data_IF_291187262144
#
_entry.id   IF_291187262144
#
_cell.length_a   1.000
_cell.length_b   1.000
_cell.length_c   1.000
_cell.angle_alpha   90.00
_cell.angle_beta   90.00
_cell.angle_gamma   90.00
#
_symmetry.space_group_name_H-M   'P 1'
#
loop_
_entity.id
_entity.type
_entity.pdbx_description
1 polymer ?
#
# COMPACT_ATOMS: atom_id res chain seq x y z
N UNK A 1 -12.42 -18.89 58.28
CA UNK A 1 -12.96 -20.08 57.28
C UNK A 1 -14.20 -20.27 57.44
N UNK A 2 -14.69 -20.18 56.40
CA UNK A 2 -15.06 -20.87 54.93
C UNK A 2 -15.01 -19.70 54.05
N UNK A 3 -15.12 -19.51 53.06
CA UNK A 3 -15.66 -19.36 51.52
C UNK A 3 -14.55 -19.71 50.51
N UNK A 4 -15.29 -20.38 49.67
CA UNK A 4 -14.67 -20.93 48.48
C UNK A 4 -16.09 -21.87 47.74
N UNK A 5 -17.23 -21.26 47.61
CA UNK A 5 -17.91 -21.73 46.83
C UNK A 5 -19.51 -21.00 46.13
N UNK A 6 -18.44 -19.71 45.22
CA UNK A 6 -19.31 -18.30 44.96
C UNK A 6 -19.05 -18.31 43.48
N UNK A 7 -18.28 -18.53 43.05
CA UNK A 7 -17.77 -17.89 41.38
C UNK A 7 -17.87 -18.49 40.69
N UNK A 8 -18.39 -20.05 40.60
CA UNK A 8 -18.60 -21.30 39.69
C UNK A 8 -20.07 -20.83 39.04
N UNK A 9 -21.00 -20.19 39.53
CA UNK A 9 -22.43 -19.91 39.17
C UNK A 9 -22.85 -18.74 38.23
N UNK A 10 -22.02 -17.83 38.12
CA UNK A 10 -22.05 -17.10 37.32
C UNK A 10 -21.66 -16.80 35.57
N UNK A 11 -21.31 -18.18 35.64
CA UNK A 11 -20.79 -18.23 34.36
C UNK A 11 -21.78 -18.95 32.80
N UNK A 12 -22.65 -19.74 33.91
CA UNK A 12 -23.39 -20.89 33.19
C UNK A 12 -24.77 -20.24 32.63
N UNK A 13 -25.21 -18.84 33.15
CA UNK A 13 -26.70 -18.52 32.26
C UNK A 13 -26.94 -17.24 32.05
N UNK A 14 -25.70 -17.06 31.38
CA UNK A 14 -25.34 -16.42 30.16
C UNK A 14 -25.15 -16.64 28.31
N UNK A 15 -26.09 -17.58 27.85
CA UNK A 15 -25.43 -18.43 26.97
C UNK A 15 -27.04 -18.78 26.70
N UNK A 16 -27.55 -18.17 26.14
CA UNK A 16 -29.27 -18.68 25.64
C UNK A 16 -30.07 -17.35 25.19
N UNK A 17 -29.21 -16.56 24.21
CA UNK A 17 -29.68 -15.87 23.24
C UNK A 17 -28.74 -15.09 22.21
N UNK A 18 -28.74 -15.94 21.07
CA UNK A 18 -28.31 -15.37 19.63
C UNK A 18 -28.61 -16.35 18.79
N UNK A 19 -29.34 -16.06 17.71
CA UNK A 19 -29.91 -16.58 17.03
C UNK A 19 -28.74 -17.24 15.95
N UNK A 20 -28.70 -18.19 15.61
CA UNK A 20 -27.96 -19.08 14.44
C UNK A 20 -28.25 -17.86 13.30
N UNK A 21 -27.04 -17.39 13.14
CA UNK A 21 -27.14 -16.40 11.82
C UNK A 21 -25.40 -17.23 11.29
N UNK A 22 -24.74 -18.60 11.32
CA UNK A 22 -23.42 -19.06 10.59
C UNK A 22 -23.52 -18.50 9.64
N UNK A 23 -22.94 -17.29 9.66
CA UNK A 23 -22.40 -16.73 8.39
C UNK A 23 -21.10 -17.37 8.13
N UNK A 24 -21.33 -18.41 7.14
CA UNK A 24 -19.83 -19.28 7.00
C UNK A 24 -19.07 -18.08 6.30
N UNK A 25 -17.79 -17.89 7.68
CA UNK A 25 -16.70 -16.66 6.75
C UNK A 25 -15.95 -16.66 5.58
N UNK A 26 -16.64 -16.22 4.54
CA UNK A 26 -15.63 -16.48 3.42
C UNK A 26 -14.74 -16.49 3.44
N UNK A 27 -13.84 -17.84 3.27
CA UNK A 27 -12.58 -18.39 3.29
C UNK A 27 -12.20 -17.44 1.83
N UNK A 28 -10.96 -16.35 1.78
CA UNK A 28 -10.55 -16.10 0.86
C UNK A 28 -9.43 -17.05 0.10
N UNK A 29 -9.16 -16.94 -1.30
CA UNK A 29 -8.56 -17.78 -2.23
C UNK A 29 -7.31 -17.42 -2.54
N UNK A 30 -6.13 -17.80 -1.69
CA UNK A 30 -4.81 -17.38 -2.01
C UNK A 30 -4.58 -17.61 -3.44
N UNK A 31 -3.80 -16.51 -4.17
CA UNK A 31 -3.39 -16.87 -5.55
C UNK A 31 -1.59 -16.05 -5.19
N UNK A 32 -1.63 -17.34 -5.62
CA UNK A 32 0.19 -16.82 -6.27
C UNK A 32 0.33 -16.81 -7.29
N UNK A 33 1.18 -15.52 -7.99
CA UNK A 33 1.28 -15.10 -9.39
C UNK A 33 2.59 -15.61 -9.49
N UNK A 34 3.62 -16.22 -10.56
CA UNK A 34 5.01 -16.46 -10.89
C UNK A 34 5.37 -16.51 -12.22
N UNK A 35 6.17 -16.35 -12.65
CA UNK A 35 6.99 -16.17 -13.74
C UNK A 35 8.42 -17.60 -14.12
N UNK A 36 9.53 -16.48 -13.60
CA UNK A 36 10.38 -17.38 -14.55
C UNK A 36 11.76 -17.59 -12.93
N UNK A 37 11.05 -16.97 -11.76
CA UNK A 37 11.90 -17.15 -10.16
C UNK A 37 11.54 -18.09 -9.70
N UNK A 38 12.00 -19.50 -9.52
CA UNK A 38 11.60 -20.38 -8.86
C UNK A 38 11.92 -19.95 -7.35
N UNK A 39 13.50 -19.63 -7.14
CA UNK A 39 13.67 -19.34 -5.82
C UNK A 39 12.98 -18.35 -4.89
N UNK A 40 12.35 -17.20 -5.87
CA UNK A 40 11.76 -16.45 -5.28
C UNK A 40 10.25 -16.88 -4.70
N UNK A 41 9.53 -17.73 -5.41
CA UNK A 41 8.35 -18.50 -5.73
C UNK A 41 8.60 -19.55 -4.37
N UNK A 42 9.66 -20.43 -4.35
CA UNK A 42 9.98 -21.37 -3.05
C UNK A 42 10.01 -20.63 -1.89
N UNK A 43 10.59 -19.42 -2.13
CA UNK A 43 10.59 -18.00 -0.66
C UNK A 43 9.02 -18.12 -0.15
N UNK A 44 7.99 -17.57 -0.90
CA UNK A 44 6.94 -17.03 -1.32
C UNK A 44 6.02 -18.66 -0.33
N UNK A 45 5.78 -19.57 -1.01
CA UNK A 45 5.52 -21.03 -1.24
C UNK A 45 5.63 -21.49 0.41
N UNK A 46 7.23 -21.05 0.90
CA UNK A 46 7.41 -21.53 2.46
C UNK A 46 7.18 -20.80 3.60
N UNK A 47 6.77 -19.41 3.54
CA UNK A 47 6.45 -18.66 3.99
C UNK A 47 4.56 -18.72 4.35
N UNK A 48 4.04 -19.29 2.87
CA UNK A 48 2.78 -19.20 3.14
C UNK A 48 2.51 -21.24 4.40
N UNK A 49 3.60 -21.39 3.92
CA UNK A 49 3.63 -23.02 4.94
C UNK A 49 3.06 -23.05 6.56
N UNK A 50 4.09 -21.37 6.88
CA UNK A 50 3.79 -20.60 8.01
C UNK A 50 2.65 -19.95 8.76
N UNK A 51 1.64 -19.53 7.66
CA UNK A 51 0.40 -18.80 8.26
C UNK A 51 -0.24 -19.51 9.12
N UNK A 52 -1.39 -19.03 9.59
CA UNK A 52 -2.08 -19.82 10.86
C UNK A 52 -3.03 -19.26 10.03
N UNK A 53 -4.35 -20.16 9.67
CA UNK A 53 -5.35 -20.62 8.78
C UNK A 53 -6.55 -21.08 9.85
N UNK A 54 -7.96 -20.96 9.60
CA UNK A 54 -8.80 -21.65 10.41
C UNK A 54 -9.21 -22.81 9.99
N UNK A 55 -8.88 -23.76 10.36
CA UNK A 55 -9.67 -25.41 9.90
C UNK A 55 -10.78 -25.14 8.67
N UNK A 56 -10.17 -25.74 7.57
CA UNK A 56 -11.31 -25.89 6.31
C UNK A 56 -10.65 -25.46 5.45
N UNK A 57 -11.27 -25.52 4.36
CA UNK A 57 -10.34 -25.55 2.83
C UNK A 57 -10.09 -24.10 2.49
N UNK A 58 -8.90 -23.94 2.61
CA UNK A 58 -8.31 -22.48 2.50
C UNK A 58 -7.35 -22.90 1.05
N UNK A 59 -8.25 -22.37 0.07
CA UNK A 59 -7.78 -23.03 -1.22
C UNK A 59 -6.48 -22.16 -1.84
N UNK A 60 -5.83 -22.90 -2.28
CA UNK A 60 -4.49 -22.28 -2.73
C UNK A 60 -4.49 -22.25 -4.55
N UNK A 61 -4.12 -21.21 -5.41
CA UNK A 61 -4.04 -21.06 -7.05
C UNK A 61 -2.28 -20.34 -6.75
N UNK A 62 -1.66 -21.70 -7.94
CA UNK A 62 -0.33 -21.02 -8.33
C UNK A 62 -0.59 -20.89 -9.68
N UNK A 63 -0.29 -19.79 -10.42
CA UNK A 63 -0.37 -19.07 -11.48
C UNK A 63 0.51 -18.32 -11.89
N UNK A 64 1.20 -19.16 -12.92
CA UNK A 64 2.41 -19.10 -13.63
C UNK A 64 1.66 -18.59 -14.98
N UNK A 65 2.93 -17.74 -15.37
CA UNK A 65 3.11 -16.91 -16.56
C UNK A 65 3.67 -17.70 -17.55
N UNK A 66 4.02 -18.24 -18.74
CA UNK A 66 4.30 -19.00 -19.67
C UNK A 66 5.90 -18.47 -19.73
N UNK A 67 6.28 -19.36 -18.91
CA UNK A 67 8.26 -19.17 -19.30
C UNK A 67 9.16 -20.31 -20.32
N UNK A 68 10.49 -19.78 -20.73
CA UNK A 68 11.27 -21.15 -21.30
C UNK A 68 11.77 -22.27 -20.24
N UNK A 69 11.33 -21.72 -18.94
CA UNK A 69 12.54 -23.03 -17.52
C UNK A 69 10.74 -23.47 -17.41
N UNK A 70 11.42 -24.74 -17.02
CA UNK A 70 10.18 -25.71 -16.35
C UNK A 70 10.06 -25.46 -14.94
N UNK A 71 11.57 -25.16 -14.14
CA UNK A 71 11.83 -24.72 -12.59
C UNK A 71 10.46 -24.61 -12.02
N UNK A 72 9.91 -23.14 -12.18
CA UNK A 72 8.85 -22.65 -11.68
C UNK A 72 7.35 -23.71 -10.99
N UNK A 73 7.47 -24.41 -12.81
CA UNK A 73 5.88 -25.17 -12.85
C UNK A 73 6.61 -26.64 -11.81
N UNK A 74 8.04 -27.01 -11.62
CA UNK A 74 8.47 -28.25 -11.03
C UNK A 74 8.01 -27.64 -9.24
N UNK A 75 7.88 -26.60 -9.07
CA UNK A 75 7.78 -25.87 -7.65
C UNK A 75 6.92 -26.15 -6.95
N UNK A 76 6.24 -25.45 -8.02
CA UNK A 76 4.49 -25.70 -7.74
C UNK A 76 3.83 -27.07 -7.54
N UNK A 77 4.60 -27.97 -8.91
CA UNK A 77 3.87 -29.56 -8.28
C UNK A 77 4.24 -29.96 -7.02
N UNK A 78 5.33 -29.54 -6.58
CA UNK A 78 6.33 -30.54 -5.43
C UNK A 78 5.96 -29.93 -4.53
N UNK A 79 5.28 -29.09 -4.47
CA UNK A 79 4.86 -27.99 -3.20
C UNK A 79 3.65 -28.71 -2.50
N UNK A 80 4.09 -29.05 -1.89
CA UNK A 80 2.54 -29.79 -0.43
C UNK A 80 1.92 -28.88 0.34
N UNK A 81 0.76 -28.88 0.03
CA UNK A 81 -0.38 -27.67 0.64
C UNK A 81 -1.81 -28.31 1.60
N UNK A 82 -1.33 -28.18 2.79
CA UNK A 82 -1.87 -29.39 4.05
C UNK A 82 -3.15 -28.21 4.39
N UNK A 83 -3.77 -26.97 3.91
CA UNK A 83 -5.18 -26.62 4.46
C UNK A 83 -6.00 -26.20 3.60
N UNK A 84 -6.57 -26.91 2.39
CA UNK A 84 -6.64 -27.10 1.41
C UNK A 84 -6.83 -27.48 0.20
N UNK A 85 -7.31 -27.35 -0.81
CA UNK A 85 -7.33 -27.33 -2.10
C UNK A 85 -5.95 -26.71 -2.86
N UNK A 86 -5.09 -27.44 -3.83
CA UNK A 86 -4.17 -26.34 -4.50
C UNK A 86 -4.14 -26.61 -5.99
N UNK A 87 -4.11 -26.00 -7.05
CA UNK A 87 -4.55 -25.93 -8.19
C UNK A 87 -3.46 -24.97 -9.03
N UNK A 88 -3.31 -25.58 -9.75
CA UNK A 88 -1.71 -25.16 -10.24
C UNK A 88 -2.32 -24.70 -12.27
N UNK A 89 -2.12 -23.14 -12.12
CA UNK A 89 -2.89 -22.65 -13.33
C UNK A 89 -1.67 -22.31 -14.08
N UNK A 90 -1.13 -22.91 -15.10
CA UNK A 90 0.28 -22.43 -15.95
C UNK A 90 -0.70 -23.04 -17.65
N UNK A 91 0.04 -21.98 -18.52
CA UNK A 91 -0.21 -22.00 -19.71
C UNK A 91 0.49 -22.16 -20.60
N UNK A 92 0.54 -22.36 -22.20
CA UNK A 92 1.66 -22.57 -23.06
C UNK A 92 2.36 -21.34 -23.58
N UNK A 93 1.29 -20.40 -23.79
CA UNK A 93 1.97 -19.12 -24.27
C UNK A 93 1.85 -17.89 -23.29
N UNK A 94 2.58 -17.26 -23.17
CA UNK A 94 2.84 -15.86 -22.27
C UNK A 94 1.94 -14.86 -22.55
N UNK A 95 1.19 -14.34 -21.49
CA UNK A 95 0.38 -13.69 -21.82
C UNK A 95 1.05 -12.53 -21.35
N UNK A 96 2.17 -12.14 -20.72
CA UNK A 96 2.42 -10.88 -19.69
C UNK A 96 1.76 -10.32 -18.49
N UNK A 97 2.69 -9.55 -17.91
CA UNK A 97 2.77 -9.23 -16.71
C UNK A 97 0.72 -8.56 -16.25
N UNK A 98 1.01 -7.31 -17.46
CA UNK A 98 -0.91 -7.18 -17.30
C UNK A 98 -1.88 -8.04 -17.36
N UNK A 99 -1.87 -8.96 -18.70
CA UNK A 99 -3.15 -9.79 -18.72
C UNK A 99 -2.91 -11.30 -17.80
N UNK A 100 -1.76 -11.39 -17.30
CA UNK A 100 -1.93 -12.56 -16.46
C UNK A 100 -2.24 -12.17 -14.52
N UNK A 101 -1.90 -10.95 -14.26
CA UNK A 101 -2.56 -10.58 -12.79
C UNK A 101 -4.10 -10.31 -13.28
N UNK A 102 -4.43 -9.84 -13.75
CA UNK A 102 -6.09 -9.47 -14.35
C UNK A 102 -6.45 -10.43 -14.60
N UNK A 103 -6.00 -11.67 -15.13
CA UNK A 103 -6.67 -13.30 -15.23
C UNK A 103 -6.95 -13.69 -13.68
N UNK A 104 -6.06 -13.22 -13.05
CA UNK A 104 -5.95 -13.71 -11.57
C UNK A 104 -6.80 -13.44 -10.30
N UNK A 105 -6.88 -11.90 -11.07
CA UNK A 105 -8.04 -11.21 -10.61
C UNK A 105 -9.50 -11.25 -10.75
N UNK A 106 -9.39 -11.80 -12.26
CA UNK A 106 -10.83 -12.49 -12.31
C UNK A 106 -11.49 -14.08 -11.98
N UNK A 107 -10.28 -14.39 -11.48
CA UNK A 107 -10.87 -15.13 -10.09
C UNK A 107 -11.62 -15.21 -9.17
N UNK A 108 -12.00 -13.73 -8.88
CA UNK A 108 -12.89 -13.26 -7.86
C UNK A 108 -14.37 -14.04 -8.10
N UNK A 109 -14.40 -13.91 -9.70
CA UNK A 109 -16.02 -14.62 -10.19
C UNK A 109 -16.01 -16.33 -9.95
N UNK A 110 -14.99 -16.54 -9.61
CA UNK A 110 -14.99 -18.06 -9.15
C UNK A 110 -15.25 -18.66 -7.67
N UNK A 111 -14.27 -17.38 -7.42
CA UNK A 111 -14.04 -18.11 -5.63
C UNK A 111 -14.43 -17.14 -4.57
N UNK A 112 -15.05 -15.76 -4.74
CA UNK A 112 -15.29 -14.37 -4.00
C UNK A 112 -14.26 -13.45 -3.94
N UNK A 113 -13.52 -14.16 -2.77
CA UNK A 113 -12.94 -12.69 -2.06
C UNK A 113 -11.27 -13.59 -2.41
N UNK A 114 -10.37 -13.08 -3.13
CA UNK A 114 -9.16 -13.55 -3.15
C UNK A 114 -8.15 -12.80 -2.51
N UNK A 115 -6.65 -13.16 -2.08
CA UNK A 115 -5.44 -12.66 -1.90
C UNK A 115 -4.14 -12.91 -2.65
N UNK A 116 -4.12 -11.93 -3.29
CA UNK A 116 -3.11 -12.16 -4.79
C UNK A 116 -1.48 -11.90 -4.36
N UNK A 117 -0.66 -12.73 -4.49
CA UNK A 117 1.08 -12.79 -4.24
C UNK A 117 1.63 -12.38 -4.82
N UNK A 118 2.78 -12.05 -5.21
CA UNK A 118 4.11 -11.87 -6.51
C UNK A 118 4.76 -12.97 -6.05
N UNK A 119 5.07 -13.79 -6.86
CA UNK A 119 6.62 -14.60 -6.26
C UNK A 119 7.58 -14.22 -5.77
N UNK A 120 7.96 -12.84 -5.66
CA UNK A 120 8.97 -12.08 -4.53
C UNK A 120 8.92 -11.73 -3.63
N UNK A 121 7.67 -12.00 -2.91
CA UNK A 121 7.03 -11.52 -1.36
C UNK A 121 7.17 -12.61 -0.70
N UNK A 122 7.54 -12.22 0.74
CA UNK A 122 7.03 -13.03 2.08
C UNK A 122 6.22 -12.63 2.96
N UNK A 123 4.84 -13.42 3.57
CA UNK A 123 4.27 -12.76 4.41
C UNK A 123 4.14 -13.25 5.63
N UNK A 124 3.69 -12.52 6.47
CA UNK A 124 3.69 -12.57 7.72
C UNK A 124 2.53 -14.28 8.02
N UNK A 125 2.90 -14.86 9.24
CA UNK A 125 1.76 -15.90 9.56
C UNK A 125 0.61 -15.49 9.87
N UNK A 126 0.33 -13.94 9.94
CA UNK A 126 -1.18 -13.73 10.24
C UNK A 126 -1.41 -13.18 8.92
N UNK A 127 -1.26 -13.01 7.60
CA UNK A 127 -1.30 -12.25 6.79
C UNK A 127 -3.23 -12.64 6.46
N UNK A 128 -3.66 -14.02 6.46
CA UNK A 128 -4.78 -14.50 6.11
C UNK A 128 -5.80 -14.00 7.44
N UNK A 129 -5.48 -14.08 8.25
CA UNK A 129 -6.61 -13.37 9.55
C UNK A 129 -6.84 -12.43 8.73
N UNK A 130 -5.51 -11.35 8.93
CA UNK A 130 -5.92 -9.91 8.89
C UNK A 130 -6.77 -9.72 7.34
N UNK A 131 -6.06 -10.26 6.57
CA UNK A 131 -7.05 -9.82 4.84
C UNK A 131 -8.85 -10.25 4.99
N UNK A 132 -8.54 -11.86 5.79
CA UNK A 132 -10.03 -12.19 5.68
C UNK A 132 -10.97 -11.13 6.69
N UNK A 133 -10.17 -10.52 8.02
CA UNK A 133 -11.09 -9.62 8.30
C UNK A 133 -11.48 -8.38 7.85
N UNK A 134 -10.26 -7.81 6.83
CA UNK A 134 -10.54 -7.09 6.16
C UNK A 134 -10.90 -6.59 5.03
N UNK A 135 -11.22 -7.64 4.27
CA UNK A 135 -12.11 -7.90 3.33
C UNK A 135 -13.62 -7.56 3.90
N UNK A 136 -14.40 -8.98 4.58
CA UNK A 136 -15.54 -8.82 5.05
C UNK A 136 -15.82 -7.41 5.72
N UNK A 137 -14.79 -6.45 6.44
CA UNK A 137 -15.49 -5.39 6.73
C UNK A 137 -15.76 -3.83 5.91
N UNK A 138 -15.10 -4.19 4.41
CA UNK A 138 -15.04 -3.33 3.23
C UNK A 138 -15.16 -4.07 2.24
N UNK A 139 -15.94 -5.20 2.18
CA UNK A 139 -16.47 -5.71 1.05
C UNK A 139 -17.88 -4.72 -0.08
N UNK A 140 -18.28 -3.89 1.46
CA UNK A 140 -19.10 -3.14 1.19
C UNK A 140 -19.08 -1.56 1.00
N UNK A 141 -18.30 -1.24 1.06
CA UNK A 141 -17.40 0.28 1.10
C UNK A 141 -17.39 0.32 -0.31
N UNK A 142 -18.29 1.40 -0.50
CA UNK A 142 -18.14 1.79 -2.29
C UNK A 142 -17.21 2.88 -2.01
N UNK A 143 -16.38 3.56 -1.83
CA UNK A 143 -15.22 4.62 -1.41
C UNK A 143 -13.83 3.42 -1.63
N UNK A 144 -13.84 1.92 -1.12
CA UNK A 144 -12.92 0.94 -0.85
C UNK A 144 -13.05 0.32 -2.27
N UNK A 145 -11.25 0.49 -2.83
CA UNK A 145 -11.28 -0.37 -3.73
C UNK A 145 -10.42 -2.27 -3.94
N UNK A 146 -10.14 -1.85 -2.73
CA UNK A 146 -9.24 -3.07 -2.04
C UNK A 146 -8.78 -2.58 -0.84
N UNK A 147 -7.80 -4.06 -0.60
CA UNK A 147 -7.09 -3.80 0.96
C UNK A 147 -5.46 -4.03 0.54
N UNK A 148 -4.45 -3.78 1.01
CA UNK A 148 -2.77 -3.80 1.08
C UNK A 148 -2.72 -4.94 2.34
N UNK A 149 -1.68 -6.04 2.05
CA UNK A 149 -0.96 -6.39 3.13
C UNK A 149 0.52 -5.76 3.30
N UNK A 150 0.90 -4.89 2.38
CA UNK A 150 1.99 -3.84 2.43
C UNK A 150 1.96 -2.72 3.29
N UNK A 151 2.37 -2.28 4.03
CA UNK A 151 2.37 -1.36 4.81
C UNK A 151 3.36 -0.18 3.76
N UNK A 152 2.72 1.21 3.30
CA UNK A 152 3.39 1.97 2.64
C UNK A 152 4.58 2.82 3.69
N UNK A 153 5.75 2.78 3.09
CA UNK A 153 6.93 3.29 3.87
C UNK A 153 7.69 4.72 3.02
N UNK A 154 7.44 4.65 1.75
CA UNK A 154 7.89 4.92 1.16
C UNK A 154 6.95 5.57 -0.29
N UNK A 155 7.07 7.05 -0.60
CA UNK A 155 6.06 7.79 -1.58
C UNK A 155 7.18 8.13 -2.86
N UNK A 156 6.89 7.24 -3.93
CA UNK A 156 7.25 7.17 -5.20
C UNK A 156 7.53 8.33 -5.89
N UNK A 157 6.61 8.69 -5.78
CA UNK A 157 6.17 9.89 -6.79
C UNK A 157 7.25 10.93 -6.02
N UNK A 158 7.52 11.37 -5.09
CA UNK A 158 8.10 12.36 -4.23
C UNK A 158 9.36 12.05 -4.06
N UNK A 159 9.83 10.36 -4.06
CA UNK A 159 11.53 9.98 -3.66
C UNK A 159 11.60 9.90 -2.26
N UNK A 160 10.89 9.98 -1.68
CA UNK A 160 10.85 10.29 -0.12
C UNK A 160 10.17 9.44 0.93
N UNK A 161 10.33 9.05 2.41
CA UNK A 161 10.07 8.43 3.37
C UNK A 161 8.61 9.02 3.08
N UNK A 162 7.48 8.31 3.48
CA UNK A 162 6.16 8.42 3.89
C UNK A 162 5.50 8.02 5.10
N UNK A 163 5.09 8.63 6.30
CA UNK A 163 4.82 8.14 7.51
C UNK A 163 3.60 8.53 7.40
N UNK A 164 2.72 7.58 7.98
CA UNK A 164 0.79 8.07 7.78
C UNK A 164 1.23 8.57 9.38
N UNK A 165 0.22 9.51 9.82
CA UNK A 165 -0.05 9.85 10.68
C UNK A 165 -0.94 9.05 11.40
N UNK A 166 -0.77 9.03 12.65
CA UNK A 166 -1.29 8.27 13.36
C UNK A 166 -3.08 8.44 13.47
N UNK A 167 -3.58 7.12 13.51
CA UNK A 167 -4.89 6.99 13.45
C UNK A 167 -6.12 6.73 14.80
N UNK A 168 -5.02 6.87 15.54
CA UNK A 168 -5.62 6.11 16.91
C UNK A 168 -5.73 4.87 17.04
N UNK A 169 -7.43 4.46 17.51
CA UNK A 169 -7.44 3.18 17.88
C UNK A 169 -7.44 1.95 16.24
N UNK A 170 -7.56 2.83 15.05
CA UNK A 170 -7.41 2.02 13.87
C UNK A 170 -6.02 1.42 13.40
N UNK A 171 -6.18 0.26 13.13
CA UNK A 171 -4.59 -0.49 12.57
C UNK A 171 -4.64 -0.13 11.30
N UNK A 172 -5.19 0.62 10.29
CA UNK A 172 -5.23 1.17 9.32
C UNK A 172 -5.52 2.36 8.85
N UNK A 173 -4.84 2.79 7.58
CA UNK A 173 -4.97 3.90 6.60
C UNK A 173 -5.77 3.72 5.41
N UNK A 174 -5.69 5.20 5.19
CA UNK A 174 -6.31 5.19 3.05
C UNK A 174 -5.54 6.04 2.69
N UNK A 175 -5.40 5.32 1.11
CA UNK A 175 -4.57 6.02 0.13
C UNK A 175 -5.41 5.48 -1.37
N UNK A 176 -5.11 6.67 -2.13
CA UNK A 176 -5.72 6.83 -3.25
C UNK A 176 -4.61 6.13 -4.04
N UNK A 177 -3.70 5.09 -4.02
CA UNK A 177 -2.87 4.07 -4.95
C UNK A 177 -3.15 3.04 -4.35
N UNK A 178 -3.26 2.14 -5.22
CA UNK A 178 -3.25 0.33 -4.99
C UNK A 178 -2.16 -0.18 -4.70
N UNK A 179 -2.12 -1.12 -3.95
CA UNK A 179 -1.12 -1.99 -3.48
C UNK A 179 -0.32 -3.13 -4.35
N UNK A 180 0.20 -3.62 -4.73
CA UNK A 180 0.63 -4.54 -5.90
C UNK A 180 1.84 -5.71 -4.85
N UNK A 181 2.16 -5.34 -3.57
CA UNK A 181 3.02 -6.33 -2.91
C UNK A 181 2.25 -7.11 -1.88
N UNK A 182 1.05 -7.20 -2.20
CA UNK A 182 0.02 -8.16 -1.43
C UNK A 182 -0.63 -7.58 -1.39
N UNK A 183 -1.85 -7.74 -2.01
CA UNK A 183 -3.11 -7.13 -2.56
C UNK A 183 -3.99 -7.75 -2.20
N UNK A 184 -5.52 -7.80 -1.65
CA UNK A 184 -6.78 -8.73 -1.52
C UNK A 184 -8.28 -7.95 -2.06
N UNK A 185 -8.89 -8.39 -2.70
CA UNK A 185 -10.28 -8.15 -3.46
C UNK A 185 -11.48 -8.64 -3.13
N UNK A 186 -12.38 -8.06 -2.53
CA UNK A 186 -13.56 -9.30 -2.62
C UNK A 186 -14.34 -8.82 -4.41
N UNK A 187 -14.60 -9.64 -4.86
CA UNK A 187 -15.45 -10.10 -5.79
C UNK A 187 -16.38 -8.31 -6.26
N UNK A 188 -16.69 -7.77 -5.29
CA UNK A 188 -16.90 -6.08 -5.65
C UNK A 188 -15.97 -5.13 -6.32
N UNK A 189 -14.95 -5.34 -5.47
CA UNK A 189 -13.96 -4.85 -5.65
C UNK A 189 -13.29 -4.51 -6.57
N UNK A 190 -12.88 -6.35 -7.39
CA UNK A 190 -12.38 -6.05 -8.41
C UNK A 190 -13.60 -5.85 -9.69
N UNK A 191 -15.17 -6.29 -9.94
CA UNK A 191 -15.67 -6.43 -10.32
C UNK A 191 -16.21 -4.61 -10.90
N UNK A 192 -16.09 -3.93 -9.72
CA UNK A 192 -16.19 -2.44 -10.15
C UNK A 192 -14.58 -1.78 -10.80
N UNK A 193 -13.53 -2.37 -10.85
CA UNK A 193 -12.31 -2.00 -11.90
C UNK A 193 -12.54 -2.48 -13.27
N UNK A 194 -13.67 -3.83 -13.28
CA UNK A 194 -13.16 -4.52 -14.89
C UNK A 194 -14.07 -3.99 -15.40
N UNK A 195 -15.22 -3.26 -14.96
CA UNK A 195 -16.31 -2.44 -14.91
C UNK A 195 -15.58 -1.15 -15.89
N UNK A 196 -15.73 -0.29 -14.94
CA UNK A 196 -14.73 0.90 -14.90
C UNK A 196 -13.53 0.59 -16.64
N UNK A 197 -12.64 -0.49 -16.03
CA UNK A 197 -11.72 -0.68 -17.28
C UNK A 197 -12.56 -0.96 -18.73
N UNK A 198 -13.89 -1.86 -19.02
CA UNK A 198 -14.22 -2.17 -20.08
C UNK A 198 -14.98 -0.94 -20.49
N UNK A 199 -15.56 0.02 -19.83
CA UNK A 199 -15.80 1.51 -20.22
C UNK A 199 -14.90 2.11 -20.20
N UNK A 200 -14.32 2.08 -20.06
CA UNK A 200 -12.60 3.73 -20.24
C UNK A 200 -11.87 3.41 -21.37
N UNK A 201 -11.21 1.64 -21.46
CA UNK A 201 -10.05 0.77 -22.58
C UNK A 201 -9.13 1.32 -21.39
N UNK A 202 -7.54 1.80 -21.91
CA UNK A 202 -6.33 1.65 -21.25
C UNK A 202 -6.06 3.11 -21.52
N UNK A 203 -6.85 4.03 -21.84
CA UNK A 203 -6.17 5.88 -22.16
C UNK A 203 -6.49 6.15 -21.32
N UNK A 204 -5.67 6.49 -20.11
CA UNK A 204 -5.93 7.54 -19.21
C UNK A 204 -5.59 8.57 -19.11
N UNK A 205 -5.46 9.48 -20.47
CA UNK A 205 -5.19 10.67 -20.68
C UNK A 205 -6.02 11.83 -20.04
N UNK A 206 -7.35 11.28 -20.41
CA UNK A 206 -7.71 12.47 -19.63
C UNK A 206 -8.39 12.33 -18.28
N UNK A 207 -8.02 11.47 -17.26
CA UNK A 207 -7.41 11.26 -16.31
C UNK A 207 -6.81 12.50 -15.65
N UNK A 208 -7.76 13.23 -14.36
CA UNK A 208 -6.39 14.11 -13.65
C UNK A 208 -6.03 13.87 -12.67
N UNK A 209 -5.25 14.48 -12.26
CA UNK A 209 -4.71 14.04 -10.89
C UNK A 209 -3.70 12.80 -10.61
N UNK A 210 -3.53 11.58 -11.82
CA UNK A 210 -2.48 11.20 -11.81
C UNK A 210 -1.15 11.57 -11.86
N UNK A 211 -0.35 10.92 -10.85
CA UNK A 211 0.99 11.19 -10.84
C UNK A 211 1.79 11.07 -11.94
N UNK A 212 2.94 12.12 -12.52
CA UNK A 212 3.71 12.15 -13.88
C UNK A 212 4.27 10.54 -13.55
N UNK A 213 4.66 10.23 -12.81
CA UNK A 213 5.69 9.35 -12.73
C UNK A 213 4.80 7.72 -12.73
N UNK A 214 3.38 8.27 -12.26
CA UNK A 214 2.59 7.02 -12.22
C UNK A 214 2.35 6.53 -14.08
N UNK A 215 1.90 8.08 -14.44
CA UNK A 215 1.01 8.07 -16.11
C UNK A 215 2.04 7.75 -16.99
N UNK A 216 3.52 8.16 -16.83
CA UNK A 216 4.97 7.38 -17.52
C UNK A 216 5.42 6.03 -17.35
N UNK A 217 4.54 5.10 -16.74
CA UNK A 217 4.51 3.94 -16.46
C UNK A 217 4.14 3.10 -17.75
N UNK A 218 5.33 2.03 -18.03
CA UNK A 218 4.57 0.96 -18.86
C UNK A 218 3.65 0.25 -19.19
N UNK A 219 2.88 0.58 -20.88
CA UNK A 219 1.83 -0.10 -21.14
C UNK A 219 1.69 -1.56 -20.39
N UNK A 220 2.26 -2.02 -19.52
CA UNK A 220 2.27 -3.12 -19.57
C UNK A 220 2.12 -3.26 -18.17
N UNK A 221 1.69 -2.21 -16.96
CA UNK A 221 2.06 -2.38 -16.19
C UNK A 221 0.06 -2.31 -15.63
N UNK A 222 -0.30 -3.58 -14.87
CA UNK A 222 -1.79 -3.31 -14.49
C UNK A 222 -2.09 -2.24 -13.44
N UNK A 223 -0.68 -2.11 -12.35
CA UNK A 223 -1.05 -0.91 -11.49
C UNK A 223 -1.25 -0.20 -11.77
N UNK A 224 -0.70 0.84 -12.94
CA UNK A 224 -0.77 2.03 -13.90
C UNK A 224 -2.45 2.05 -13.77
N UNK A 225 -3.10 1.39 -14.65
CA UNK A 225 -4.58 1.22 -15.05
C UNK A 225 -5.30 1.86 -13.89
N UNK A 226 -5.40 0.14 -12.60
CA UNK A 226 -5.81 0.33 -11.32
C UNK A 226 -5.35 1.66 -10.79
N UNK A 227 -4.11 2.23 -10.57
CA UNK A 227 -4.97 4.00 -10.23
C UNK A 227 -5.25 4.55 -10.73
N UNK A 228 -5.02 4.64 -12.27
CA UNK A 228 -6.17 5.23 -12.85
C UNK A 228 -7.75 5.23 -12.65
N UNK A 229 -8.45 4.03 -12.34
CA UNK A 229 -9.83 3.31 -11.30
C UNK A 229 -9.28 4.13 -10.42
N UNK A 230 -8.47 4.57 -9.50
CA UNK A 230 -8.78 4.57 -7.48
C UNK A 230 -9.47 6.26 -8.26
N UNK A 231 -8.43 6.92 -8.74
CA UNK A 231 -8.04 8.08 -8.78
C UNK A 231 -9.13 9.02 -9.43
N UNK A 232 -9.52 8.42 -10.61
CA UNK A 232 -10.60 8.60 -11.64
C UNK A 232 -12.20 8.22 -10.92
N UNK A 233 -12.72 7.57 -9.66
CA UNK A 233 -13.58 6.95 -9.20
C UNK A 233 -13.64 7.60 -7.70
N UNK A 234 -12.42 8.32 -7.32
CA UNK A 234 -12.11 9.22 -5.67
C UNK A 234 -12.57 7.73 -4.96
N UNK A 235 -11.70 6.49 -5.23
CA UNK A 235 -11.82 5.27 -4.67
C UNK A 235 -10.28 5.17 -3.69
N UNK A 236 -10.08 4.48 -2.65
CA UNK A 236 -9.26 4.40 -1.51
C UNK A 236 -8.58 2.78 -1.70
N UNK A 237 -7.65 2.76 -1.34
CA UNK A 237 -6.97 1.47 -1.03
C UNK A 237 -6.92 1.46 0.76
N UNK A 238 -7.39 0.21 1.44
CA UNK A 238 -6.85 0.25 2.49
C UNK A 238 -5.30 -0.08 3.29
N UNK A 239 -4.32 0.28 4.10
CA UNK A 239 -3.40 0.15 3.67
C UNK A 239 -3.49 -0.18 5.79
N UNK A 240 -2.86 -1.60 5.91
CA UNK A 240 -1.98 -1.46 7.54
C UNK A 240 -0.93 -0.84 7.61
N UNK A 241 -0.71 -0.21 8.94
CA UNK A 241 0.16 0.21 9.79
C UNK A 241 1.58 -0.60 9.83
N UNK A 242 0.99 -1.91 10.27
CA UNK A 242 2.04 -2.96 10.55
C UNK A 242 1.68 -3.74 9.17
N UNK A 243 2.89 -4.18 8.57
CA UNK A 243 2.84 -4.72 7.54
C UNK A 243 2.44 -6.15 7.52
N UNK A 244 2.08 -6.73 6.84
CA UNK A 244 1.82 -7.99 6.13
C UNK A 244 2.85 -9.05 5.43
N UNK A 245 3.25 -8.46 4.10
CA UNK A 245 3.79 -8.72 3.45
C UNK A 245 5.14 -7.88 3.30
N UNK A 246 6.48 -8.21 2.73
CA UNK A 246 7.55 -7.36 2.32
C UNK A 246 8.17 -7.68 1.11
N UNK A 247 8.68 -7.14 -0.28
CA UNK A 247 9.39 -7.23 -0.97
C UNK A 247 10.50 -7.29 -1.18
N UNK A 248 11.09 -8.57 -1.60
CA UNK A 248 12.37 -8.84 -2.04
C UNK A 248 13.29 -7.85 -2.88
N UNK A 249 12.39 -7.00 -3.90
CA UNK A 249 13.13 -6.72 -4.60
C UNK A 249 14.22 -7.36 -5.54
N UNK A 250 13.77 -8.89 -5.89
CA UNK A 250 14.69 -9.81 -6.45
C UNK A 250 14.19 -9.10 -7.60
N UNK A 251 15.35 -8.96 -9.01
CA UNK A 251 15.60 -9.16 -10.08
C UNK A 251 14.26 -9.80 -11.09
N UNK A 252 13.53 -8.31 -11.91
CA UNK A 252 12.72 -9.28 -12.78
C UNK A 252 12.34 -7.74 -13.59
N UNK A 253 11.11 -7.23 -13.92
CA UNK A 253 10.95 -6.16 -14.73
C UNK A 253 10.84 -4.73 -14.42
N UNK A 254 11.25 -4.75 -13.03
CA UNK A 254 11.52 -3.38 -12.26
C UNK A 254 12.58 -3.29 -12.19
N UNK A 255 13.42 -4.12 -12.03
CA UNK A 255 14.63 -3.85 -10.72
C UNK A 255 16.07 -5.14 -11.54
N UNK A 256 17.07 -4.38 -11.34
CA UNK A 256 17.97 -4.76 -12.38
C UNK A 256 19.06 -5.36 -11.36
N UNK A 257 18.88 -4.96 -9.75
CA UNK A 257 19.45 -5.47 -8.45
C UNK A 257 18.49 -5.81 -7.89
N UNK A 258 18.46 -6.70 -6.74
CA UNK A 258 18.48 -6.79 -5.68
C UNK A 258 18.14 -5.53 -4.99
N UNK A 259 17.35 -5.16 -4.20
CA UNK A 259 17.16 -3.90 -3.19
C UNK A 259 15.93 -3.96 -2.41
N UNK A 260 16.80 -3.81 -1.15
CA UNK A 260 15.82 -3.61 -0.03
C UNK A 260 14.90 -2.38 0.15
N UNK A 261 15.00 -2.02 -0.76
CA UNK A 261 14.49 -0.27 -0.68
C UNK A 261 13.03 -0.31 -0.26
N UNK A 262 12.66 -1.88 -0.90
CA UNK A 262 10.72 -1.76 -0.75
C UNK A 262 10.27 -2.99 0.46
N UNK A 263 11.25 -3.29 1.04
CA UNK A 263 11.60 -3.81 2.15
C UNK A 263 10.94 -3.78 3.60
N UNK A 264 10.05 -3.95 3.95
CA UNK A 264 9.34 -3.74 5.38
C UNK A 264 9.20 -4.25 6.28
N UNK A 265 9.61 -4.26 7.54
CA UNK A 265 9.14 -4.84 8.91
C UNK A 265 7.74 -5.28 8.56
N UNK A 266 7.39 -6.68 8.82
CA UNK A 266 6.54 -7.70 8.88
C UNK A 266 6.17 -8.32 10.36
N UNK A 267 4.63 -7.96 10.45
CA UNK A 267 4.11 -8.47 11.47
C UNK A 267 4.51 -9.95 12.20
N UNK A 268 5.29 -10.21 13.85
CA UNK A 268 5.69 -11.45 13.92
C UNK A 268 4.66 -11.70 15.38
N UNK A 269 3.93 -11.28 16.04
CA UNK A 269 3.05 -11.78 16.93
C UNK A 269 1.24 -11.06 16.28
N UNK A 270 0.68 -12.39 17.08
CA UNK A 270 -0.91 -12.02 16.98
C UNK A 270 -1.13 -10.71 17.65
N UNK A 271 -2.39 -9.87 16.71
CA UNK A 271 -3.53 -9.08 16.99
C UNK A 271 -4.55 -8.78 17.19
N UNK A 272 -5.59 -8.12 17.59
CA UNK A 272 -6.50 -8.26 17.39
C UNK A 272 -6.06 -6.71 16.09
N UNK A 273 -6.74 -7.24 14.99
CA UNK A 273 -7.32 -6.03 13.98
C UNK A 273 -8.63 -4.98 14.27
N UNK A 274 -8.08 -3.72 13.83
CA UNK A 274 -9.26 -2.66 14.34
C UNK A 274 -8.96 -1.76 12.83
N UNK A 275 -10.43 -2.01 12.18
CA UNK A 275 -10.97 -1.20 11.10
C UNK A 275 -11.96 -0.06 11.53
N UNK A 276 -11.58 0.85 10.67
CA UNK A 276 -12.25 2.00 10.73
C UNK A 276 -12.97 2.61 9.27
N UNK A 277 -14.25 3.27 9.29
CA UNK A 277 -14.68 3.76 8.16
C UNK A 277 -13.88 4.84 7.53
N UNK A 278 -13.74 5.18 5.89
CA UNK A 278 -13.17 6.06 5.24
C UNK A 278 -13.63 7.78 6.11
N UNK A 279 -14.86 7.23 6.24
CA UNK A 279 -15.65 8.64 7.01
C UNK A 279 -14.81 9.35 8.58
N UNK A 280 -14.89 8.08 9.21
CA UNK A 280 -14.12 8.64 9.98
C UNK A 280 -12.12 8.61 10.38
N UNK A 281 -11.73 8.08 9.70
CA UNK A 281 -10.69 8.20 9.79
C UNK A 281 -9.92 9.55 9.39
N UNK A 282 -8.92 9.93 10.51
CA UNK A 282 -7.92 11.10 10.46
C UNK A 282 -6.99 10.68 9.14
N UNK A 283 -6.66 9.26 8.88
CA UNK A 283 -5.53 9.32 7.77
C UNK A 283 -6.32 8.98 6.66
N UNK A 284 -6.11 9.63 5.78
CA UNK A 284 -6.37 9.71 4.35
C UNK A 284 -5.72 9.98 3.32
N UNK A 285 -5.31 9.66 2.60
CA UNK A 285 -3.94 10.54 1.53
C UNK A 285 -4.65 10.07 0.30
N UNK A 286 -4.25 10.91 -0.47
CA UNK A 286 -4.50 11.48 -1.92
C UNK A 286 -2.64 10.57 -2.65
N UNK A 287 -3.50 10.75 -4.08
CA UNK A 287 -2.25 9.68 -4.77
C UNK A 287 -0.79 10.29 -4.77
N UNK A 288 -0.74 11.50 -4.03
CA UNK A 288 0.99 12.05 -3.81
C UNK A 288 1.15 11.75 -2.24
N UNK A 289 0.57 10.55 -1.91
CA UNK A 289 0.91 10.63 -0.35
C UNK A 289 0.44 11.86 0.58
N UNK A 290 0.10 12.88 0.12
CA UNK A 290 -0.33 14.45 1.05
C UNK A 290 -2.08 13.63 1.53
N UNK A 291 -2.01 13.87 2.72
CA UNK A 291 -2.85 14.19 3.64
C UNK A 291 -4.20 14.81 2.98
N UNK A 292 -4.97 14.74 3.10
CA UNK A 292 -6.54 15.53 2.81
C UNK A 292 -6.68 16.66 3.15
N UNK A 293 -7.41 17.79 2.90
CA UNK A 293 -7.76 18.76 3.68
C UNK A 293 -8.74 18.76 4.29
N UNK A 294 -9.28 17.59 3.97
CA UNK A 294 -10.95 16.92 5.13
C UNK A 294 -10.46 16.85 6.37
N UNK A 295 -9.21 15.92 6.01
CA UNK A 295 -8.91 15.34 7.19
C UNK A 295 -7.76 16.51 8.76
N UNK A 296 -7.08 17.48 8.12
CA UNK A 296 -6.45 18.45 8.40
C UNK A 296 -7.49 19.42 9.38
N UNK A 297 -8.39 19.92 8.46
CA UNK A 297 -9.43 20.78 8.44
C UNK A 297 -10.28 19.96 10.19
N UNK A 298 -10.41 19.20 10.56
CA UNK A 298 -10.80 17.96 11.80
C UNK A 298 -10.07 18.37 12.85
N UNK A 299 -9.01 18.69 12.40
CA UNK A 299 -7.98 18.55 14.18
C UNK A 299 -7.17 20.37 13.72
N UNK A 300 -7.31 20.76 13.00
CA UNK A 300 -7.10 22.59 12.99
C UNK A 300 -8.25 23.09 12.73
N UNK A 301 -8.43 24.26 13.63
CA UNK A 301 -9.65 24.57 13.19
C UNK A 301 -9.53 26.28 12.23
N UNK A 302 -8.11 26.68 12.40
CA UNK A 302 -8.05 27.93 11.78
C UNK A 302 -7.99 27.32 10.32
N UNK A 303 -7.68 26.05 9.92
CA UNK A 303 -8.35 25.96 8.35
C UNK A 303 -9.24 25.62 7.67
N UNK A 304 -9.99 25.65 9.04
CA UNK A 304 -12.11 25.16 8.49
C UNK A 304 -12.62 25.78 7.40
N UNK A 305 -12.20 26.84 7.45
CA UNK A 305 -12.88 28.20 6.45
C UNK A 305 -12.29 28.37 5.39
N UNK A 306 -11.01 27.73 5.28
CA UNK A 306 -10.29 27.67 3.66
C UNK A 306 -10.13 26.61 3.09
N UNK A 307 -10.52 26.74 1.53
CA UNK A 307 -10.25 25.86 0.50
C UNK A 307 -9.07 25.99 0.20
N UNK A 308 -8.74 24.37 -0.32
CA UNK A 308 -6.43 24.28 -0.21
C UNK A 308 -6.40 22.95 -0.86
N UNK A 309 -5.30 23.30 -1.60
CA UNK A 309 -4.86 21.85 -1.91
C UNK A 309 -3.62 21.51 -0.55
N UNK A 310 -3.60 20.42 -0.32
CA UNK A 310 -2.25 19.84 0.10
C UNK A 310 -1.10 19.35 -0.88
N UNK A 311 -0.24 20.25 -0.14
CA UNK A 311 1.81 19.87 -1.35
C UNK A 311 2.70 19.91 -0.49
N UNK A 312 2.80 19.17 0.77
CA UNK A 312 3.97 19.29 1.35
C UNK A 312 5.21 18.50 0.64
N UNK A 313 4.94 17.27 0.15
CA UNK A 313 5.87 16.83 -0.51
C UNK A 313 6.32 17.91 -1.95
N UNK A 314 4.87 18.86 -2.40
CA UNK A 314 5.98 19.69 -3.45
C UNK A 314 5.83 18.75 -5.14
N UNK A 315 4.91 17.85 -5.22
CA UNK A 315 4.75 16.66 -6.44
C UNK A 315 3.44 17.56 -7.40
N UNK A 316 2.87 18.08 -6.51
CA UNK A 316 1.78 18.27 -7.25
C UNK A 316 1.78 19.62 -8.29
N UNK A 317 0.73 19.97 -8.92
CA UNK A 317 0.82 21.55 -9.82
C UNK A 317 -0.71 21.38 -9.56
N UNK A 318 -0.75 22.02 -8.41
CA UNK A 318 -2.15 22.62 -8.10
C UNK A 318 -2.97 23.97 -8.78
N UNK A 319 -3.87 23.80 -8.74
CA UNK A 319 -4.68 24.92 -9.65
C UNK A 319 -4.25 26.09 -9.46
N UNK A 320 -4.90 27.40 -9.75
CA UNK A 320 -4.50 28.62 -8.99
C UNK A 320 -5.94 28.73 -7.91
N UNK A 321 -5.08 28.64 -6.64
CA UNK A 321 -6.28 29.38 -5.20
C UNK A 321 -4.86 28.56 -4.24
N UNK A 322 -5.57 28.91 -2.95
CA UNK A 322 -4.52 28.51 -1.77
C UNK A 322 -3.93 27.26 -2.22
N UNK A 323 -2.68 27.02 -1.49
CA UNK A 323 -2.09 25.51 -1.75
C UNK A 323 -1.46 25.58 -0.11
N UNK A 324 -1.14 24.42 1.04
CA UNK A 324 -0.44 23.89 2.56
C UNK A 324 0.55 23.48 1.80
N UNK A 325 1.70 24.17 1.77
CA UNK A 325 3.45 23.75 1.49
C UNK A 325 3.95 24.29 2.15
N UNK A 326 5.62 23.40 1.52
CA UNK A 326 6.81 24.38 2.11
C UNK A 326 7.00 25.65 1.60
N UNK A 327 7.23 26.17 2.27
CA UNK A 327 7.94 27.77 2.07
C UNK A 327 8.16 28.01 3.21
N UNK A 328 9.35 29.21 2.98
CA UNK A 328 9.92 30.31 3.79
C UNK A 328 9.41 31.92 4.00
N UNK A 329 8.35 31.49 2.80
CA UNK A 329 7.35 32.93 2.52
C UNK A 329 6.34 32.70 3.64
N UNK A 330 5.95 34.15 3.99
CA UNK A 330 4.80 34.58 4.79
C UNK A 330 3.44 34.31 3.74
N UNK A 331 2.56 33.46 4.45
CA UNK A 331 1.03 33.13 3.96
C UNK A 331 0.07 33.51 4.42
N UNK A 332 -1.32 33.29 4.53
CA UNK A 332 -2.15 33.25 5.19
C UNK A 332 -1.98 33.19 6.10
N UNK A 333 -1.70 31.61 6.64
CA UNK A 333 -1.23 31.22 7.77
C UNK A 333 -0.13 30.30 7.93
N UNK A 334 0.93 30.20 8.67
CA UNK A 334 2.18 29.72 8.55
C UNK A 334 2.27 28.64 10.01
N UNK A 335 3.37 27.53 9.85
CA UNK A 335 3.45 26.55 10.24
C UNK A 335 4.90 26.29 10.47
N UNK A 336 5.31 25.45 11.42
CA UNK A 336 6.86 25.45 11.42
C UNK A 336 6.86 24.30 10.75
N UNK A 337 7.79 23.91 10.10
CA UNK A 337 8.70 22.63 9.34
C UNK A 337 9.14 21.86 10.47
N UNK A 338 9.12 21.21 11.63
CA UNK A 338 9.27 20.25 12.64
C UNK A 338 9.13 19.44 12.60
N UNK A 339 7.82 19.15 13.24
CA UNK A 339 6.95 17.72 13.75
C UNK A 339 7.19 16.99 12.55
N UNK A 340 7.52 15.34 12.61
CA UNK A 340 7.05 13.97 11.71
C UNK A 340 5.66 13.29 12.02
N UNK A 341 5.28 12.95 11.03
CA UNK A 341 5.05 13.72 9.11
C UNK A 341 5.05 15.06 9.34
N UNK A 342 5.46 15.56 8.18
CA UNK A 342 5.18 17.48 7.85
C UNK A 342 3.97 17.91 8.52
N UNK A 343 3.15 17.00 8.27
CA UNK A 343 1.51 17.50 8.26
C UNK A 343 1.44 17.87 10.43
N UNK A 344 1.90 16.96 11.07
CA UNK A 344 2.19 16.90 12.36
C UNK A 344 2.00 18.68 12.92
N UNK A 345 2.81 19.30 12.64
CA UNK A 345 2.89 20.88 13.24
C UNK A 345 1.76 21.68 12.61
N UNK A 346 1.03 21.36 11.27
CA UNK A 346 -0.40 22.08 10.81
C UNK A 346 -1.53 21.63 11.47
N UNK A 347 -1.67 19.73 11.85
CA UNK A 347 -2.66 19.41 13.12
C UNK A 347 -2.40 20.19 14.22
N UNK A 348 -1.34 20.01 14.95
CA UNK A 348 -0.98 20.88 16.19
C UNK A 348 -0.93 22.37 15.93
N UNK A 349 -1.72 23.30 15.04
CA UNK A 349 -0.88 24.39 15.21
C UNK A 349 -0.05 25.18 15.60
N UNK A 350 1.45 24.58 15.21
CA UNK A 350 2.42 25.21 15.55
C UNK A 350 2.95 25.99 14.82
N UNK A 351 2.62 27.33 15.31
CA UNK A 351 3.05 28.40 14.07
C UNK A 351 4.47 28.31 14.25
N UNK A 352 4.48 28.48 13.01
CA UNK A 352 6.50 28.84 12.74
C UNK A 352 6.85 29.17 11.24
N UNK A 353 7.84 28.70 11.01
CA UNK A 353 8.41 29.06 9.10
C UNK A 353 8.40 27.66 8.49
N UNK A 354 8.69 27.43 7.60
CA UNK A 354 8.83 26.27 6.43
C UNK A 354 7.72 25.77 6.04
N UNK A 355 6.30 25.94 6.58
CA UNK A 355 5.22 25.86 5.73
C UNK A 355 4.21 26.99 6.14
N UNK A 356 3.14 27.18 4.55
CA UNK A 356 2.69 28.16 4.59
C UNK A 356 1.12 27.76 4.13
N UNK A 357 -0.09 28.33 4.21
CA UNK A 357 -0.86 28.14 3.79
C UNK A 357 -0.61 29.60 2.64
N UNK A 358 -0.67 29.68 1.34
CA UNK A 358 -0.42 30.86 0.77
C UNK A 358 -0.72 30.38 -0.63
N UNK A 359 -1.11 31.63 -1.28
CA UNK A 359 -1.68 31.50 -3.01
C UNK A 359 -1.24 31.17 -3.62
N UNK A 360 -0.98 30.49 -4.55
CA UNK A 360 -0.05 29.58 -5.46
C UNK A 360 0.35 30.55 -6.71
N UNK A 361 -0.14 31.70 -6.84
CA UNK A 361 -0.17 33.20 -7.60
C UNK A 361 1.34 33.86 -6.91
N UNK A 362 1.62 33.92 -5.43
CA UNK A 362 2.20 35.02 -4.68
C UNK A 362 3.39 33.73 -4.38
N UNK A 363 3.30 32.25 -4.53
CA UNK A 363 4.61 31.70 -4.25
C UNK A 363 5.47 31.26 -5.36
N UNK A 364 7.10 31.68 -4.72
CA UNK A 364 7.98 31.27 -5.20
C UNK A 364 8.13 30.37 -5.70
N UNK A 365 8.59 29.86 -7.08
CA UNK A 365 8.76 28.59 -7.20
C UNK A 365 10.25 28.31 -7.53
N UNK A 366 10.72 29.11 -7.68
CA UNK A 366 12.62 29.01 -7.60
C UNK A 366 13.08 29.10 -6.57
N UNK A 367 12.32 29.97 -5.21
CA UNK A 367 12.88 29.58 -4.16
C UNK A 367 12.59 28.12 -3.79
N UNK A 368 11.37 27.72 -3.76
CA UNK A 368 10.76 26.41 -3.20
C UNK A 368 11.78 25.38 -3.72
N UNK A 369 11.93 25.16 -5.32
CA UNK A 369 13.11 24.78 -5.76
C UNK A 369 14.50 24.52 -6.16
N UNK A 370 14.76 25.64 -4.93
CA UNK A 370 16.40 25.44 -4.37
C UNK A 370 17.24 24.66 -3.94
N UNK A 371 18.38 24.32 -4.21
CA UNK A 371 19.44 23.20 -3.45
C UNK A 371 19.20 23.46 -2.29
N UNK A 372 18.72 24.40 -1.48
CA UNK A 372 19.09 24.93 -0.50
C UNK A 372 17.95 23.86 0.42
N UNK A 373 16.37 24.21 -0.23
CA UNK A 373 15.29 23.78 -0.22
C UNK A 373 14.97 22.26 -0.05
N UNK A 374 15.81 21.18 -0.86
CA UNK A 374 15.75 20.26 -1.65
C UNK A 374 16.48 19.40 -0.17
N UNK A 375 17.58 20.01 0.13
CA UNK A 375 18.96 19.67 1.07
C UNK A 375 18.07 19.89 2.50
N UNK A 376 17.70 20.90 2.48
CA UNK A 376 16.34 20.85 4.03
C UNK A 376 15.49 20.11 4.14
N UNK A 377 14.95 19.30 2.98
CA UNK A 377 13.52 18.50 2.92
C UNK A 377 14.33 17.10 3.08
N UNK A 378 15.54 16.70 2.45
CA UNK A 378 16.66 15.24 2.67
C UNK A 378 17.38 15.39 4.31
N UNK A 379 17.48 16.70 4.74
CA UNK A 379 18.28 16.72 6.14
C UNK A 379 16.84 16.06 7.27
N UNK A 380 15.63 16.84 6.65
CA UNK A 380 14.39 16.70 7.69
C UNK A 380 14.46 15.12 7.93
N UNK A 381 13.82 14.23 6.70
CA UNK A 381 13.60 12.75 6.67
C UNK A 381 14.50 11.67 6.94
N UNK A 382 16.58 12.03 6.71
CA UNK A 382 17.51 11.48 6.82
C UNK A 382 19.00 12.17 7.57
N UNK A 383 19.13 11.08 8.60
CA UNK A 383 20.30 11.77 9.15
C UNK A 383 21.34 11.72 7.89
N UNK A 384 22.37 12.65 8.00
CA UNK A 384 23.42 13.42 7.30
C UNK A 384 24.36 11.95 7.33
N UNK A 385 25.08 11.65 6.11
CA UNK A 385 25.98 10.32 6.32
C UNK A 385 27.50 11.41 6.67
N UNK A 386 28.58 10.64 7.35
CA UNK A 386 29.81 11.16 7.52
C UNK A 386 30.74 11.41 6.47
N UNK A 387 31.32 12.34 6.80
CA UNK A 387 32.16 12.10 5.40
C UNK A 387 32.93 11.08 4.95
N UNK A 388 32.88 10.51 6.01
CA UNK A 388 33.96 8.82 5.85
C UNK A 388 32.87 7.78 4.74
N UNK A 389 31.72 7.88 5.16
CA UNK A 389 30.74 7.13 4.13
C UNK A 389 30.66 8.33 2.75
N UNK A 390 29.97 8.96 2.96
CA UNK A 390 30.12 10.12 1.87
C UNK A 390 31.49 9.70 0.71
N UNK A 391 32.67 9.84 1.67
CA UNK A 391 34.31 9.59 0.31
C UNK A 391 33.64 8.16 0.15
N UNK A 392 33.04 6.94 0.57
CA UNK A 392 33.65 5.17 0.26
C UNK A 392 32.40 5.28 -0.83
N UNK A 393 30.95 6.35 -0.70
CA UNK A 393 30.03 6.34 -1.81
C UNK A 393 30.43 6.69 -3.03
N UNK A 394 31.24 7.59 -2.75
CA UNK A 394 31.67 8.23 -4.13
C UNK A 394 32.81 7.39 -4.71
N UNK A 395 33.27 7.14 -4.23
CA UNK A 395 34.48 5.76 -4.88
C UNK A 395 33.85 4.37 -5.58
N UNK A 396 33.00 3.78 -4.45
CA UNK A 396 32.05 3.06 -5.31
C UNK A 396 31.72 3.40 -6.22
N UNK A 397 30.43 4.40 -6.77
CA UNK A 397 29.88 5.27 -7.72
C UNK A 397 31.16 5.23 -8.80
N UNK A 398 32.31 5.87 -8.94
CA UNK A 398 33.62 5.96 -9.93
C UNK A 398 33.71 4.47 -10.18
N UNK A 399 34.08 3.38 -9.25
CA UNK A 399 34.42 2.22 -9.41
C UNK A 399 33.29 1.44 -10.28
N UNK A 400 31.80 1.39 -10.29
CA UNK A 400 30.88 0.96 -10.91
C UNK A 400 31.10 2.08 -12.23
N UNK A 401 31.49 3.27 -12.53
CA UNK A 401 31.42 3.91 -13.41
C UNK A 401 32.32 3.34 -14.86
N UNK A 402 33.67 3.37 -13.85
CA UNK A 402 34.28 2.36 -14.66
C UNK A 402 34.22 0.97 -15.03
N UNK A 403 33.57 0.27 -14.55
CA UNK A 403 33.33 -0.77 -14.59
C UNK A 403 31.99 -1.30 -15.83
N UNK A 404 31.42 -0.46 -15.92
CA UNK A 404 30.15 -0.35 -17.10
C UNK A 404 30.25 0.24 -18.08
N UNK A 405 31.56 1.09 -18.25
CA UNK A 405 32.20 1.42 -19.51
C UNK A 405 32.77 0.55 -20.44
N UNK A 406 33.22 -0.97 -19.69
CA UNK A 406 33.63 -2.15 -20.03
C UNK A 406 33.22 -2.69 -20.36
N UNK A 407 31.83 -3.01 -20.77
CA UNK A 407 30.95 -4.21 -21.48
C UNK A 407 29.97 -3.21 -22.45
#
# INVERSE_FOLDING_TARGET
>A
MPICAKWIESLENGLLLNGSNTMTSATPTIIVVGYNRPDSLRRLLGSLIKGHYPPGNVRLVISLDASNTPEPRKVAEAFDWPFGEKRIVAGDERKGLRKHVLSCGDLTEEYGDVIVLEDDLYVSPYFYEYATRALAYYADAEDVAGVSLYSLNFCQTANLPFIPVDNGNSDVYFLQLAASWGQAWSAKHWRGFRQWLAANGTDISNIRNIPPDVRAWPESSWLKLYNAYIIDQNKFFVYPYCALSTNFGDPGQHFTMASSRFQVAVQQQSKEHRFTSLEDSLAVYDAYCELLPRSIKRRNPKLANHEFVVNLYGHKQPPAGLQLTRTSQRGVLNFEFSMKPMELSVLNDIEGQGIALIDTSELDTQAQNSAQTEYDLYRFFYKFPSLKVIGFGIKEKIKLALSGARR
#
